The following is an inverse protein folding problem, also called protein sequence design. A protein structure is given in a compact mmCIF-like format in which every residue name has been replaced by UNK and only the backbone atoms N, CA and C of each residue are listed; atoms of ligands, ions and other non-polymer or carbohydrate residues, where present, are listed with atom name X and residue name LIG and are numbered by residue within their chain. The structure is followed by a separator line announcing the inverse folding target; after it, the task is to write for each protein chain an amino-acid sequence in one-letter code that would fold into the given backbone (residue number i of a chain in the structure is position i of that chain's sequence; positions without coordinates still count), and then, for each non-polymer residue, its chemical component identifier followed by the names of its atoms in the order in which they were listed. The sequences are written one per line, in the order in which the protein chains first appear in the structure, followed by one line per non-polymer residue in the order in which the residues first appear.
data_IF_530565232346
#
_entry.id   IF_530565232346
#
_cell.length_a   1.000
_cell.length_b   1.000
_cell.length_c   1.000
_cell.angle_alpha   90.00
_cell.angle_beta   90.00
_cell.angle_gamma   90.00
#
_symmetry.space_group_name_H-M   'P 1'
#
loop_
_entity.id
_entity.type
_entity.pdbx_description
1 polymer ?
#
# COMPACT_ATOMS: atom_id res chain seq x y z
N UNK A 1 63.33 35.68 -19.48
CA UNK A 1 62.47 36.82 -18.71
C UNK A 1 61.20 36.39 -19.97
N UNK A 2 59.99 35.77 -19.91
CA UNK A 2 58.89 35.83 -20.83
C UNK A 2 57.74 37.00 -20.40
N UNK A 3 57.54 37.57 -21.44
CA UNK A 3 56.34 38.53 -21.32
C UNK A 3 54.91 37.83 -21.02
N UNK A 4 54.31 38.07 -20.22
CA UNK A 4 52.65 37.32 -20.47
C UNK A 4 52.21 38.53 -21.09
N UNK A 5 51.41 38.23 -22.04
CA UNK A 5 49.93 39.16 -22.47
C UNK A 5 48.50 38.51 -21.93
N UNK A 6 47.68 38.93 -20.85
CA UNK A 6 46.63 38.44 -20.96
C UNK A 6 45.55 38.98 -21.83
N UNK A 7 44.86 37.36 -22.02
CA UNK A 7 43.71 37.45 -23.32
C UNK A 7 42.31 38.40 -22.88
N UNK A 8 41.58 38.91 -23.36
CA UNK A 8 40.36 40.05 -22.83
C UNK A 8 39.28 39.18 -22.47
N UNK A 9 38.74 39.92 -20.99
CA UNK A 9 37.29 39.11 -20.52
C UNK A 9 36.36 39.60 -21.74
N UNK A 10 35.93 38.27 -22.06
CA UNK A 10 34.06 38.09 -22.67
C UNK A 10 33.33 38.20 -21.80
N UNK A 11 32.72 39.06 -21.57
CA UNK A 11 31.69 39.67 -21.15
C UNK A 11 29.84 39.75 -21.76
N UNK A 12 29.29 38.49 -21.88
CA UNK A 12 28.42 38.49 -22.06
C UNK A 12 28.19 36.61 -22.30
N UNK A 13 28.03 35.88 -21.79
CA UNK A 13 27.38 34.43 -21.41
C UNK A 13 26.46 34.71 -20.57
N UNK A 14 24.85 34.66 -21.35
CA UNK A 14 23.65 34.81 -20.75
C UNK A 14 23.66 33.06 -20.26
N UNK A 15 23.27 32.88 -19.28
CA UNK A 15 22.95 31.65 -18.70
C UNK A 15 21.65 31.26 -18.95
N UNK A 16 21.67 29.56 -19.82
CA UNK A 16 20.61 28.88 -19.77
C UNK A 16 20.17 28.56 -18.71
N UNK A 17 18.52 29.13 -18.92
CA UNK A 17 17.49 28.48 -17.97
C UNK A 17 17.91 26.95 -17.51
N UNK A 18 18.58 26.68 -16.59
CA UNK A 18 18.62 25.71 -15.58
C UNK A 18 17.34 25.82 -14.63
N UNK A 19 16.67 25.00 -14.54
CA UNK A 19 15.63 24.57 -13.87
C UNK A 19 16.22 23.69 -12.47
N UNK A 20 16.77 24.32 -11.22
CA UNK A 20 17.31 23.64 -10.34
C UNK A 20 17.18 21.89 -10.15
N UNK A 21 17.83 21.32 -9.80
CA UNK A 21 17.74 19.93 -9.26
C UNK A 21 16.75 19.45 -8.37
N UNK A 22 16.59 18.78 -7.81
CA UNK A 22 15.62 18.12 -6.87
C UNK A 22 16.71 18.41 -5.12
N UNK A 23 18.31 18.34 -5.70
CA UNK A 23 19.05 18.41 -4.41
C UNK A 23 19.51 19.97 -4.25
N UNK A 24 19.27 20.96 -5.11
CA UNK A 24 19.58 22.22 -4.50
C UNK A 24 17.97 22.71 -3.72
N UNK A 25 17.00 21.74 -3.67
CA UNK A 25 16.09 22.47 -2.98
C UNK A 25 16.07 21.92 -2.11
N UNK A 26 16.88 20.32 -1.44
CA UNK A 26 16.91 19.66 -0.05
C UNK A 26 18.00 20.44 0.74
N UNK A 27 18.80 21.13 -0.28
CA UNK A 27 20.17 21.57 1.00
C UNK A 27 19.90 22.72 1.28
N UNK A 28 18.66 23.63 1.12
CA UNK A 28 17.82 24.84 1.29
C UNK A 28 17.24 25.29 2.07
N UNK A 29 16.43 23.64 2.45
CA UNK A 29 15.57 23.32 3.13
C UNK A 29 15.65 23.69 5.10
N UNK A 30 16.73 25.02 5.52
CA UNK A 30 16.20 25.04 7.07
C UNK A 30 15.88 26.50 7.82
N UNK A 31 14.88 26.12 6.83
CA UNK A 31 14.21 28.04 6.65
C UNK A 31 12.80 28.15 5.85
N UNK A 32 11.75 27.14 6.38
CA UNK A 32 10.43 27.58 6.56
C UNK A 32 10.03 26.72 7.78
N UNK A 33 9.68 26.51 8.39
CA UNK A 33 9.00 26.11 9.67
C UNK A 33 7.92 27.23 9.69
N UNK A 34 6.61 26.87 8.99
CA UNK A 34 5.45 27.57 8.80
C UNK A 34 4.24 26.86 8.20
N UNK A 35 3.83 25.99 9.48
CA UNK A 35 2.16 25.58 8.66
C UNK A 35 1.93 25.21 7.60
N UNK A 36 2.14 23.41 7.37
CA UNK A 36 0.89 22.91 6.13
C UNK A 36 0.58 22.18 7.55
N UNK A 37 -0.94 23.00 7.82
CA UNK A 37 -2.18 22.74 8.01
C UNK A 37 -2.57 21.81 6.54
N UNK A 38 -2.60 20.88 6.74
CA UNK A 38 -2.71 19.65 5.39
C UNK A 38 -4.27 20.72 4.87
N UNK A 39 -4.62 21.66 4.27
CA UNK A 39 -5.67 21.86 3.23
C UNK A 39 -5.61 20.63 2.07
N UNK A 40 -6.43 19.67 2.42
CA UNK A 40 -6.53 19.00 1.01
C UNK A 40 -7.36 19.64 0.06
N UNK A 41 -6.55 19.83 -1.10
CA UNK A 41 -6.66 20.75 -2.08
C UNK A 41 -8.14 20.07 -2.47
N UNK A 42 -9.01 21.02 -2.75
CA UNK A 42 -10.78 20.69 -3.58
C UNK A 42 -10.39 19.24 -4.31
N UNK A 43 -11.21 18.11 -3.90
CA UNK A 43 -11.49 17.11 -4.84
C UNK A 43 -11.52 17.09 -6.49
N UNK A 44 -10.01 16.42 -6.77
CA UNK A 44 -10.44 16.16 -8.50
C UNK A 44 -11.41 15.75 -8.56
N UNK A 45 -12.29 16.19 -9.19
CA UNK A 45 -13.74 15.54 -9.76
C UNK A 45 -13.63 14.54 -11.26
N UNK A 46 -13.42 13.21 -10.73
CA UNK A 46 -13.79 12.36 -11.48
C UNK A 46 -13.98 10.97 -10.92
N UNK A 47 -15.42 11.04 -10.87
CA UNK A 47 -16.47 10.29 -11.18
C UNK A 47 -17.67 10.62 -11.46
N UNK A 48 -17.77 11.69 -12.31
CA UNK A 48 -18.89 12.05 -13.10
C UNK A 48 -19.56 10.98 -14.20
N UNK A 49 -20.66 10.13 -13.61
CA UNK A 49 -21.39 9.27 -14.92
C UNK A 49 -21.87 8.14 -14.70
N UNK A 50 -22.18 7.68 -13.31
CA UNK A 50 -22.42 6.87 -12.89
C UNK A 50 -24.03 7.70 -12.32
N UNK A 51 -25.20 6.57 -12.81
CA UNK A 51 -26.79 7.29 -12.60
C UNK A 51 -26.67 7.21 -11.00
N UNK A 52 -27.61 8.04 -10.48
CA UNK A 52 -27.96 8.31 -8.90
C UNK A 52 -28.58 6.73 -8.61
N UNK A 53 -28.12 5.96 -7.93
CA UNK A 53 -28.62 4.49 -7.20
C UNK A 53 -29.90 5.29 -5.95
N UNK A 54 -30.48 4.45 -5.97
CA UNK A 54 -31.78 4.67 -4.94
C UNK A 54 -31.24 4.47 -3.76
N UNK A 55 -30.14 4.17 -3.45
CA UNK A 55 -29.39 4.23 -1.86
C UNK A 55 -28.82 5.45 -1.55
N UNK A 56 -28.54 6.50 -2.73
CA UNK A 56 -27.32 7.39 -2.81
C UNK A 56 -27.98 8.14 -1.59
N UNK A 57 -28.86 8.91 -0.86
CA UNK A 57 -29.91 9.61 -0.17
C UNK A 57 -30.20 9.02 1.23
N UNK A 58 -30.04 7.26 0.97
CA UNK A 58 -30.20 6.98 2.55
C UNK A 58 -29.55 6.63 3.40
N UNK A 59 -28.55 6.66 3.36
CA UNK A 59 -26.98 6.22 4.29
C UNK A 59 -26.14 7.76 4.15
N UNK A 60 -26.71 8.87 3.72
CA UNK A 60 -25.30 9.72 3.96
C UNK A 60 -24.44 9.70 4.86
N UNK A 61 -25.22 10.02 6.04
CA UNK A 61 -24.68 10.32 7.25
C UNK A 61 -24.32 12.02 7.76
N UNK A 62 -25.04 12.80 6.61
CA UNK A 62 -24.28 13.89 6.61
C UNK A 62 -23.15 14.05 6.00
N UNK A 63 -22.43 12.87 5.15
CA UNK A 63 -21.37 13.38 4.17
C UNK A 63 -22.02 13.73 2.98
N UNK A 64 -21.46 14.54 1.98
CA UNK A 64 -21.51 15.02 0.68
C UNK A 64 -21.01 14.11 -0.30
N UNK A 65 -19.80 13.11 -0.23
CA UNK A 65 -19.22 12.34 -1.03
C UNK A 65 -19.96 10.49 -0.54
N UNK A 66 -20.17 9.54 -0.80
CA UNK A 66 -20.07 8.30 -0.46
C UNK A 66 -18.49 7.71 0.16
N UNK A 67 -18.70 6.83 1.15
CA UNK A 67 -17.76 6.78 1.81
C UNK A 67 -16.88 5.56 1.16
N UNK A 68 -17.47 4.90 0.08
CA UNK A 68 -16.97 3.83 -1.13
C UNK A 68 -16.01 4.90 -2.03
N UNK A 69 -16.81 6.03 -2.37
CA UNK A 69 -16.03 6.47 -3.30
C UNK A 69 -14.76 7.54 -2.83
N UNK A 70 -14.88 7.99 -1.42
CA UNK A 70 -13.89 8.70 -0.80
C UNK A 70 -12.44 7.97 -0.90
N UNK A 71 -12.74 6.07 -0.01
CA UNK A 71 -11.81 5.05 -0.20
C UNK A 71 -11.49 5.50 -1.38
N UNK A 72 -11.91 4.70 -2.36
CA UNK A 72 -11.21 4.43 -4.27
C UNK A 72 -10.64 5.71 -4.81
N UNK A 73 -10.75 7.12 -4.39
CA UNK A 73 -10.17 8.18 -4.67
C UNK A 73 -9.02 8.12 -4.04
N UNK A 74 -8.87 7.81 -2.40
CA UNK A 74 -7.77 8.05 -1.90
C UNK A 74 -6.80 7.28 -2.08
N UNK A 75 -7.21 6.09 -2.48
CA UNK A 75 -6.30 4.85 -2.98
C UNK A 75 -5.46 5.23 -4.04
N UNK A 76 -6.10 5.77 -5.24
CA UNK A 76 -6.09 6.34 -6.74
C UNK A 76 -4.97 7.58 -6.49
N UNK A 77 -4.86 8.35 -5.15
CA UNK A 77 -4.23 9.44 -5.14
C UNK A 77 -3.11 9.34 -4.72
N UNK A 78 -2.95 8.13 -3.66
CA UNK A 78 -1.35 7.35 -3.63
C UNK A 78 -1.19 6.79 -4.33
N UNK A 79 -1.63 6.25 -5.56
CA UNK A 79 -1.17 5.23 -6.34
C UNK A 79 -0.09 6.57 -7.40
N UNK A 80 -1.20 7.50 -7.36
CA UNK A 80 -0.77 8.30 -8.58
C UNK A 80 0.52 9.36 -7.60
N UNK A 81 0.39 9.71 -6.16
CA UNK A 81 2.26 10.02 -5.71
C UNK A 81 2.74 9.20 -6.20
N UNK A 82 2.63 7.84 -6.15
CA UNK A 82 3.39 6.72 -6.02
C UNK A 82 4.27 6.65 -7.39
N UNK A 83 3.71 6.97 -8.65
CA UNK A 83 3.93 7.29 -9.87
C UNK A 83 5.07 8.39 -9.83
N UNK A 84 4.75 9.58 -9.17
CA UNK A 84 5.77 10.26 -9.29
C UNK A 84 7.14 9.77 -8.11
N UNK A 85 6.98 8.97 -7.84
CA UNK A 85 8.51 8.09 -7.16
C UNK A 85 9.24 7.39 -8.53
N UNK A 86 8.41 7.04 -9.45
CA UNK A 86 9.02 6.01 -10.64
C UNK A 86 10.56 6.12 -10.99
N UNK A 87 11.23 7.37 -11.04
CA UNK A 87 12.32 7.84 -10.92
C UNK A 87 13.61 7.38 -10.04
N UNK A 88 12.85 7.53 -8.83
CA UNK A 88 14.06 7.00 -7.62
C UNK A 88 13.78 5.59 -7.40
N UNK A 89 12.34 5.24 -7.50
CA UNK A 89 12.23 3.50 -7.98
C UNK A 89 13.37 2.53 -8.40
N UNK A 90 13.74 3.55 -10.06
CA UNK A 90 14.60 3.07 -11.11
C UNK A 90 16.02 2.65 -10.63
N UNK A 91 16.54 4.22 -10.00
CA UNK A 91 17.66 4.39 -9.55
C UNK A 91 18.04 3.75 -8.30
N UNK A 92 17.09 2.95 -7.67
CA UNK A 92 17.06 2.21 -6.33
C UNK A 92 17.37 0.86 -6.69
N UNK A 93 16.32 0.37 -7.81
CA UNK A 93 16.72 -0.77 -8.65
C UNK A 93 18.04 -1.30 -9.57
N UNK A 94 18.36 -0.42 -9.73
CA UNK A 94 19.81 0.06 -10.69
C UNK A 94 21.11 -0.16 -9.60
N UNK A 95 20.70 0.51 -8.45
CA UNK A 95 21.72 -0.25 -7.42
C UNK A 95 21.29 -1.69 -6.68
N UNK A 96 20.58 -1.46 -5.97
CA UNK A 96 20.03 -2.96 -6.01
C UNK A 96 20.39 -4.68 -6.68
N UNK A 97 20.50 -3.84 -8.27
CA UNK A 97 20.79 -5.04 -9.38
C UNK A 97 22.41 -5.11 -8.95
N UNK A 98 22.70 -3.88 -8.70
CA UNK A 98 24.47 -3.93 -9.06
C UNK A 98 24.76 -4.44 -7.49
N UNK A 99 24.59 -4.53 -6.46
CA UNK A 99 24.77 -5.07 -5.22
C UNK A 99 24.24 -6.86 -5.40
N UNK A 100 23.36 -7.13 -5.97
CA UNK A 100 23.42 -8.67 -6.02
C UNK A 100 23.98 -9.03 -7.23
N UNK A 101 24.48 -8.20 -8.31
CA UNK A 101 25.78 -8.79 -9.41
C UNK A 101 27.08 -8.64 -8.75
N UNK A 102 27.57 -7.93 -7.93
CA UNK A 102 28.59 -7.97 -6.65
C UNK A 102 28.93 -8.83 -6.29
N UNK A 103 27.79 -9.93 -5.45
CA UNK A 103 27.84 -11.27 -4.73
C UNK A 103 27.29 -10.64 -3.26
N UNK A 104 27.01 -9.57 -3.12
CA UNK A 104 25.70 -9.04 -2.23
C UNK A 104 24.32 -9.35 -1.64
N UNK A 105 24.27 -9.10 -0.88
CA UNK A 105 22.48 -9.09 -0.75
C UNK A 105 21.95 -7.81 -0.69
N UNK A 106 20.39 -7.98 -1.28
CA UNK A 106 19.16 -6.82 -0.70
C UNK A 106 18.14 -7.40 0.14
N UNK A 107 18.19 -6.81 1.05
CA UNK A 107 17.43 -7.08 2.35
C UNK A 107 16.17 -6.27 2.73
N UNK A 108 15.06 -6.60 2.98
CA UNK A 108 14.14 -6.09 3.35
C UNK A 108 13.44 -6.31 4.79
N UNK A 109 12.95 -5.03 5.35
CA UNK A 109 12.24 -5.49 6.61
C UNK A 109 11.10 -3.89 6.36
N UNK A 110 10.62 -3.59 5.30
CA UNK A 110 9.60 -2.80 4.76
C UNK A 110 8.23 -3.60 4.82
N UNK A 111 8.11 -4.14 6.15
CA UNK A 111 6.61 -5.49 6.27
C UNK A 111 5.96 -4.91 7.22
N UNK A 112 6.00 -3.61 7.76
CA UNK A 112 5.45 -2.95 8.86
C UNK A 112 4.06 -2.83 8.50
N UNK A 113 3.01 -3.19 9.71
CA UNK A 113 1.50 -3.82 9.41
C UNK A 113 0.87 -5.12 8.76
N UNK A 114 -0.58 -4.83 9.33
CA UNK A 114 -0.86 -6.33 9.23
C UNK A 114 -1.09 -7.13 8.23
N UNK A 115 -1.09 -6.47 7.17
CA UNK A 115 -1.44 -6.85 5.44
C UNK A 115 0.40 -7.21 4.70
N UNK A 116 1.13 -6.09 5.37
CA UNK A 116 2.49 -5.98 4.65
C UNK A 116 2.88 -7.19 5.10
N UNK A 117 3.40 -7.58 6.66
CA UNK A 117 4.13 -8.55 6.97
C UNK A 117 3.69 -9.48 6.62
N UNK A 118 2.43 -9.99 5.80
CA UNK A 118 2.36 -11.20 5.18
C UNK A 118 2.44 -10.96 3.41
N UNK A 119 1.77 -9.85 2.87
CA UNK A 119 1.99 -10.22 1.94
C UNK A 119 3.09 -9.47 0.93
N UNK A 120 4.32 -8.99 1.79
CA UNK A 120 5.96 -8.99 1.27
C UNK A 120 6.38 -10.12 1.31
N UNK A 121 6.48 -10.98 2.30
CA UNK A 121 7.50 -11.76 2.19
C UNK A 121 8.08 -12.52 1.24
N UNK A 122 9.36 -12.94 1.35
CA UNK A 122 10.17 -13.28 0.19
C UNK A 122 9.76 -14.86 0.00
N UNK A 123 8.72 -15.85 0.89
CA UNK A 123 8.06 -17.23 0.30
C UNK A 123 6.51 -17.07 -0.14
N UNK A 124 6.20 -15.78 -0.42
CA UNK A 124 4.68 -15.88 -1.23
C UNK A 124 4.93 -15.95 -2.20
N UNK A 125 3.91 -16.46 -2.60
CA UNK A 125 3.63 -17.27 -4.15
C UNK A 125 3.33 -16.21 -4.99
N UNK A 126 4.31 -16.05 -5.73
CA UNK A 126 4.71 -14.80 -6.64
C UNK A 126 5.51 -14.15 -6.86
N UNK A 127 6.58 -14.43 -5.22
CA UNK A 127 7.61 -13.57 -5.27
C UNK A 127 8.68 -14.25 -5.56
N UNK A 128 9.75 -13.09 -6.54
CA UNK A 128 10.68 -13.46 -6.87
C UNK A 128 12.06 -13.79 -5.88
N UNK A 129 11.89 -13.45 -4.75
CA UNK A 129 12.89 -14.35 -3.69
C UNK A 129 13.79 -13.39 -3.72
N UNK A 130 14.11 -11.97 -4.44
CA UNK A 130 15.13 -11.61 -4.64
C UNK A 130 15.33 -11.17 -3.13
N UNK A 131 14.64 -9.85 -2.79
CA UNK A 131 14.68 -9.09 -1.60
C UNK A 131 14.22 -10.45 -0.36
N UNK A 132 15.34 -10.43 0.35
CA UNK A 132 15.49 -11.51 1.44
C UNK A 132 14.95 -10.61 2.83
N UNK A 133 13.42 -11.40 3.46
CA UNK A 133 13.08 -10.41 4.54
C UNK A 133 14.41 -11.03 5.44
N UNK A 134 14.59 -9.56 6.43
CA UNK A 134 15.69 -9.56 7.93
C UNK A 134 14.81 -8.59 8.87
N UNK A 135 14.29 -9.52 9.93
CA UNK A 135 13.70 -8.53 10.70
C UNK A 135 15.10 -8.18 12.21
N UNK A 136 15.66 -9.09 12.17
CA UNK A 136 16.95 -9.18 13.08
C UNK A 136 18.43 -8.03 12.90
N UNK A 137 17.89 -7.81 11.93
CA UNK A 137 19.54 -7.03 10.82
C UNK A 137 20.91 -7.85 11.60
N UNK A 138 20.96 -8.70 11.75
CA UNK A 138 22.20 -9.37 11.87
C UNK A 138 22.86 -10.00 10.40
N UNK A 139 22.21 -10.53 9.72
CA UNK A 139 23.10 -11.11 9.00
C UNK A 139 23.33 -10.11 7.54
N UNK A 140 23.48 -8.64 7.86
CA UNK A 140 23.90 -7.43 6.42
C UNK A 140 25.61 -7.20 7.17
N UNK A 141 25.67 -7.34 6.02
CA UNK A 141 27.56 -7.35 6.14
C UNK A 141 27.33 -5.68 4.82
N UNK A 142 29.01 -4.86 4.93
CA UNK A 142 29.52 -3.96 4.33
C UNK A 142 29.43 -4.61 2.59
N UNK A 143 28.33 -3.28 1.90
CA UNK A 143 27.84 -3.63 0.61
C UNK A 143 26.57 -4.23 0.13
N UNK A 144 26.24 -4.67 1.18
CA UNK A 144 24.52 -5.20 1.35
C UNK A 144 23.53 -3.70 0.64
N UNK A 145 22.20 -3.95 0.93
CA UNK A 145 21.50 -2.92 0.66
C UNK A 145 20.24 -3.67 1.03
N UNK A 146 19.31 -2.17 2.19
CA UNK A 146 18.27 -3.01 2.62
C UNK A 146 17.40 -1.76 2.68
N UNK A 147 16.28 -2.52 2.23
CA UNK A 147 14.58 -1.61 2.62
C UNK A 147 14.05 -1.72 3.92
N UNK A 148 13.19 -0.55 4.44
CA UNK A 148 13.39 -0.77 5.88
C UNK A 148 11.78 0.48 6.25
N UNK A 149 11.69 -0.02 6.98
CA UNK A 149 10.76 1.26 7.45
C UNK A 149 11.13 2.00 9.45
N UNK A 150 11.73 0.82 9.51
CA UNK A 150 12.60 1.65 11.05
C UNK A 150 13.76 2.63 10.97
N UNK A 151 13.28 2.87 11.79
CA UNK A 151 14.69 4.34 12.43
C UNK A 151 14.87 4.43 13.51
N UNK A 152 15.27 3.11 14.31
CA UNK A 152 16.20 3.07 15.14
C UNK A 152 17.82 2.62 15.63
N UNK A 153 18.47 2.57 16.45
CA UNK A 153 19.87 2.60 16.34
C UNK A 153 20.52 1.53 15.90
N UNK A 154 19.58 0.48 15.59
CA UNK A 154 19.69 -1.18 15.24
C UNK A 154 20.54 -0.67 13.53
N UNK A 155 19.13 0.33 13.02
CA UNK A 155 19.48 0.26 11.78
C UNK A 155 20.90 1.77 11.38
N UNK A 156 20.74 2.53 11.82
CA UNK A 156 22.05 3.47 12.13
C UNK A 156 23.20 2.26 11.99
N UNK A 157 23.44 1.90 12.84
CA UNK A 157 24.61 0.93 12.61
C UNK A 157 24.75 -0.02 11.87
N UNK A 158 23.67 -0.48 11.16
CA UNK A 158 23.55 -0.99 10.03
C UNK A 158 23.90 -0.23 8.84
N UNK A 159 23.63 0.71 8.95
CA UNK A 159 24.61 2.26 7.68
C UNK A 159 25.73 2.50 8.12
N UNK A 160 26.13 2.65 9.07
CA UNK A 160 27.62 2.75 9.74
C UNK A 160 28.66 1.88 9.47
N UNK A 161 27.73 0.70 9.56
CA UNK A 161 28.60 -0.61 8.94
C UNK A 161 28.93 -0.94 7.42
N UNK A 162 28.44 -0.09 6.88
CA UNK A 162 28.76 0.15 5.09
C UNK A 162 27.83 -0.38 3.92
N UNK A 163 26.36 -0.47 4.63
CA UNK A 163 25.29 -1.15 4.39
C UNK A 163 24.52 0.05 3.70
N UNK A 164 23.91 0.21 1.99
CA UNK A 164 23.23 1.41 1.83
C UNK A 164 21.45 1.10 2.27
N UNK A 165 21.40 2.00 3.23
CA UNK A 165 19.91 1.94 3.65
C UNK A 165 18.98 2.78 3.11
N UNK A 166 18.23 2.47 2.44
CA UNK A 166 16.69 3.00 2.17
C UNK A 166 15.39 2.70 3.43
N UNK A 167 14.63 4.11 3.40
CA UNK A 167 14.09 4.27 4.66
C UNK A 167 12.79 4.25 3.74
N UNK A 168 11.82 3.57 4.06
CA UNK A 168 10.65 4.11 3.25
C UNK A 168 9.50 4.04 4.24
N UNK A 169 8.75 5.30 3.71
CA UNK A 169 7.93 6.03 4.93
C UNK A 169 7.13 5.09 5.60
N UNK A 170 6.37 4.67 6.54
CA UNK A 170 4.72 4.09 6.82
C UNK A 170 4.35 5.03 7.89
N UNK A 171 2.69 4.68 8.03
CA UNK A 171 1.85 5.32 9.14
C UNK A 171 2.30 4.86 10.36
N UNK A 172 2.90 3.65 10.74
CA UNK A 172 2.60 3.16 11.82
C UNK A 172 4.38 3.66 12.64
N UNK A 173 5.18 4.34 12.37
CA UNK A 173 6.45 4.81 12.62
C UNK A 173 7.14 5.90 12.57
N UNK A 174 7.34 6.44 13.73
CA UNK A 174 8.20 8.10 13.93
C UNK A 174 9.10 8.77 13.18
N UNK A 175 8.77 9.22 12.08
CA UNK A 175 9.42 9.97 11.13
C UNK A 175 9.08 11.77 11.42
N UNK A 176 9.86 12.44 10.26
CA UNK A 176 10.06 13.73 10.36
C UNK A 176 8.55 13.97 8.99
N UNK A 177 7.80 13.44 8.62
CA UNK A 177 6.63 13.37 7.81
C UNK A 177 4.88 13.36 8.48
N UNK A 178 5.44 13.38 9.73
CA UNK A 178 3.91 13.35 10.28
C UNK A 178 4.21 14.08 11.55
N UNK A 179 2.85 14.37 12.21
CA UNK A 179 2.72 15.45 13.56
C UNK A 179 3.13 14.73 14.34
N UNK A 180 4.16 15.53 15.22
CA UNK A 180 5.14 15.04 16.37
C UNK A 180 3.77 14.12 17.86
N UNK A 181 4.23 13.04 18.11
CA UNK A 181 3.30 12.66 19.38
C UNK A 181 1.95 11.56 18.86
N UNK A 182 1.64 11.62 17.45
CA UNK A 182 0.26 11.15 16.76
C UNK A 182 0.71 9.09 17.11
N UNK A 183 1.86 8.99 17.29
CA UNK A 183 2.15 7.77 16.84
C UNK A 183 1.77 7.14 18.52
N UNK A 184 1.46 5.94 18.80
CA UNK A 184 1.66 5.13 19.99
C UNK A 184 2.78 4.83 20.68
N UNK A 185 2.77 5.11 21.92
CA UNK A 185 4.43 5.01 22.84
C UNK A 185 5.07 3.03 22.59
N UNK A 186 4.45 2.65 22.46
CA UNK A 186 4.44 1.11 22.39
C UNK A 186 5.41 0.86 21.05
N UNK A 187 5.44 1.65 19.79
CA UNK A 187 5.52 2.15 18.37
C UNK A 187 6.21 3.31 18.35
N UNK A 188 6.41 4.20 19.59
CA UNK A 188 7.70 4.92 19.61
C UNK A 188 9.04 4.45 19.32
N UNK A 189 9.31 5.56 19.04
CA UNK A 189 11.04 5.47 18.37
C UNK A 189 12.06 5.75 19.59
N UNK A 190 12.05 5.22 20.74
CA UNK A 190 12.80 5.08 22.09
C UNK A 190 14.01 5.95 22.17
N UNK A 191 14.71 5.87 20.57
CA UNK A 191 16.04 6.18 20.02
C UNK A 191 15.89 7.86 19.90
N UNK A 192 14.58 8.33 19.42
CA UNK A 192 14.34 9.08 18.85
C UNK A 192 14.88 10.15 17.97
N UNK A 193 15.42 9.26 16.62
CA UNK A 193 15.79 8.91 15.81
C UNK A 193 14.82 9.14 14.20
N UNK A 194 14.73 9.39 13.35
CA UNK A 194 14.19 9.49 11.99
C UNK A 194 14.77 9.67 10.97
N UNK A 195 13.62 8.88 9.95
CA UNK A 195 14.29 8.33 8.74
C UNK A 195 15.71 9.04 7.97
N UNK A 196 15.62 9.99 8.17
CA UNK A 196 17.16 10.84 7.41
C UNK A 196 18.14 10.58 8.27
N UNK A 197 17.93 10.09 9.61
CA UNK A 197 18.95 9.80 10.48
C UNK A 197 19.57 8.62 10.43
N UNK A 198 19.04 7.87 9.80
CA UNK A 198 19.48 6.19 9.63
C UNK A 198 19.66 5.81 8.70
N UNK A 199 19.19 6.39 7.20
CA UNK A 199 19.28 6.09 5.72
C UNK A 199 19.96 7.28 5.20
N UNK A 200 19.96 6.41 4.33
CA UNK A 200 21.29 7.03 2.65
C UNK A 200 19.95 7.67 2.08
N UNK A 201 18.70 6.89 2.09
CA UNK A 201 17.83 7.58 1.24
C UNK A 201 16.49 7.46 1.21
N UNK A 202 15.50 8.09 1.16
CA UNK A 202 14.05 8.36 1.86
C UNK A 202 13.25 8.01 0.47
N UNK A 203 12.27 6.66 0.62
CA UNK A 203 11.14 6.80 -0.27
C UNK A 203 10.20 6.84 0.24
N UNK A 204 9.43 7.32 -0.50
CA UNK A 204 7.70 8.12 0.08
C UNK A 204 6.82 6.41 -0.38
N UNK A 205 5.90 5.85 0.90
CA UNK A 205 4.88 5.41 0.22
C UNK A 205 3.79 5.78 0.10
N UNK A 206 3.47 7.15 0.23
CA UNK A 206 2.48 8.33 0.37
C UNK A 206 1.59 7.60 1.25
N UNK A 207 1.18 6.87 2.38
CA UNK A 207 0.11 5.82 3.20
C UNK A 207 -0.01 7.51 3.96
N UNK A 208 -1.17 8.08 4.48
CA UNK A 208 -1.15 9.25 5.16
C UNK A 208 -1.05 8.55 6.51
N UNK A 209 -0.26 9.29 7.27
CA UNK A 209 0.31 9.24 8.81
C UNK A 209 -1.16 8.64 9.59
N UNK A 210 -2.45 9.39 9.42
CA UNK A 210 -3.90 8.71 9.84
C UNK A 210 -4.40 7.23 9.50
N UNK A 211 -3.78 6.72 8.34
CA UNK A 211 -3.82 5.01 7.88
C UNK A 211 -4.92 5.27 7.06
N UNK A 212 -6.10 5.55 7.69
CA UNK A 212 -7.55 5.67 7.22
C UNK A 212 -7.25 6.50 5.75
N UNK A 213 -8.86 6.11 4.95
CA UNK A 213 -9.00 7.09 3.81
C UNK A 213 -10.62 8.07 3.85
N UNK A 214 -11.83 6.97 5.21
CA UNK A 214 -12.63 7.54 5.14
C UNK A 214 -12.70 8.29 6.13
N UNK A 215 -13.41 9.84 6.19
CA UNK A 215 -14.20 10.02 7.24
C UNK A 215 -15.92 10.00 7.53
N UNK A 216 -15.76 9.42 8.45
CA UNK A 216 -17.32 9.24 9.10
C UNK A 216 -17.09 10.26 10.36
N UNK A 217 -18.36 11.60 9.57
CA UNK A 217 -18.24 12.57 10.63
C UNK A 217 -19.09 11.95 12.47
N UNK A 218 -19.81 11.00 12.47
CA UNK A 218 -19.86 10.59 13.30
C UNK A 218 -18.79 10.26 13.78
N UNK A 219 -17.41 9.88 13.72
CA UNK A 219 -16.44 9.23 14.14
C UNK A 219 -15.41 10.18 14.07
N UNK A 220 -15.06 11.68 14.55
CA UNK A 220 -14.67 12.27 13.78
C UNK A 220 -12.83 12.53 14.10
N UNK A 221 -12.33 11.60 15.67
CA UNK A 221 -11.40 11.60 16.17
C UNK A 221 -10.47 10.48 15.00
N UNK A 222 -10.71 9.77 14.01
CA UNK A 222 -9.77 8.62 13.26
C UNK A 222 -10.68 8.90 12.24
N UNK A 223 -9.80 8.75 10.79
CA UNK A 223 -10.18 8.05 9.54
C UNK A 223 -10.18 6.42 9.78
N UNK A 224 -11.41 6.03 8.87
CA UNK A 224 -11.79 4.50 8.95
C UNK A 224 -10.69 4.19 7.93
N UNK A 225 -10.71 2.64 7.70
CA UNK A 225 -10.34 1.63 6.23
C UNK A 225 -9.20 2.20 5.67
N UNK A 226 -8.09 1.05 6.08
CA UNK A 226 -6.82 1.25 6.51
C UNK A 226 -6.20 1.17 4.93
N UNK A 227 -5.10 1.91 4.59
CA UNK A 227 -4.24 2.07 3.45
C UNK A 227 -3.03 1.75 2.85
N UNK A 228 -2.01 1.25 4.23
CA UNK A 228 -0.73 1.38 4.04
C UNK A 228 -0.26 -0.23 3.33
N UNK A 229 -1.35 -1.12 2.98
CA UNK A 229 -1.13 -2.19 1.92
C UNK A 229 -0.70 -1.67 0.40
N UNK A 230 -1.60 -0.52 0.12
CA UNK A 230 -1.56 0.62 -0.81
C UNK A 230 -0.55 1.08 -1.17
N UNK A 231 0.05 2.06 -0.01
CA UNK A 231 0.91 2.42 -0.13
C UNK A 231 2.65 1.33 -0.40
N UNK A 232 2.47 0.92 0.39
CA UNK A 232 3.51 0.03 0.86
C UNK A 232 3.71 -0.91 -0.12
N UNK A 233 2.54 -2.05 -0.24
CA UNK A 233 2.88 -2.81 -1.11
C UNK A 233 2.80 -2.68 -2.12
N UNK A 234 2.39 -1.23 -3.02
CA UNK A 234 2.55 -0.88 -4.43
C UNK A 234 4.24 -0.62 -4.76
N UNK A 235 5.14 -0.12 -3.65
CA UNK A 235 6.53 0.47 -3.43
C UNK A 235 6.85 -0.91 -3.63
N UNK A 236 6.80 -2.09 -2.88
CA UNK A 236 7.42 -3.22 -2.49
C UNK A 236 7.31 -4.00 -4.09
N UNK A 237 6.07 -4.23 -4.51
CA UNK A 237 5.89 -5.07 -5.91
C UNK A 237 6.81 -4.52 -7.01
N UNK A 238 6.32 -3.19 -6.43
CA UNK A 238 7.06 -2.26 -8.24
C UNK A 238 9.15 -2.64 -7.74
N UNK A 239 9.45 -2.59 -6.98
CA UNK A 239 11.04 -2.23 -6.18
C UNK A 239 11.37 -4.12 -7.22
N UNK A 240 10.30 -5.03 -6.88
CA UNK A 240 10.66 -6.62 -6.55
C UNK A 240 10.79 -6.83 -8.72
N UNK A 241 9.14 -6.14 -9.16
CA UNK A 241 9.17 -6.36 -10.54
C UNK A 241 10.29 -5.53 -11.35
N UNK A 242 11.25 -4.47 -10.98
CA UNK A 242 12.12 -3.62 -11.52
C UNK A 242 13.48 -4.18 -11.59
N UNK A 243 13.23 -4.77 -10.41
CA UNK A 243 15.12 -5.57 -9.39
C UNK A 243 14.97 -6.63 -10.53
N UNK A 244 13.89 -7.63 -11.01
CA UNK A 244 13.72 -8.82 -11.66
C UNK A 244 14.13 -8.78 -12.58
N UNK A 245 13.36 -7.51 -13.65
CA UNK A 245 13.83 -7.03 -14.72
C UNK A 245 15.13 -6.91 -15.11
N UNK A 246 15.57 -6.25 -14.08
CA UNK A 246 17.31 -5.58 -14.75
C UNK A 246 18.19 -6.81 -14.13
N UNK A 247 17.56 -7.85 -13.61
CA UNK A 247 18.84 -9.05 -13.18
C UNK A 247 18.64 -10.02 -14.31
N UNK A 248 17.71 -10.24 -15.29
CA UNK A 248 17.12 -11.17 -16.11
C UNK A 248 17.27 -10.22 -17.16
N UNK A 249 17.59 -9.42 -17.74
CA UNK A 249 17.65 -8.38 -18.82
C UNK A 249 18.87 -6.99 -19.08
N UNK A 250 20.44 -8.13 -19.37
CA UNK A 250 21.00 -6.42 -19.36
C UNK A 250 21.19 -4.88 -19.91
N UNK A 251 19.94 -5.16 -20.94
CA UNK A 251 19.55 -4.67 -21.90
C UNK A 251 18.31 -3.38 -21.03
N UNK A 252 17.76 -3.87 -19.85
CA UNK A 252 16.80 -3.39 -19.34
C UNK A 252 16.92 -1.58 -19.11
N UNK A 253 15.96 -0.97 -19.11
CA UNK A 253 15.75 0.24 -19.53
C UNK A 253 16.15 1.13 -17.63
N UNK A 254 16.31 1.95 -17.39
CA UNK A 254 16.74 2.42 -16.09
C UNK A 254 15.18 2.16 -15.14
N UNK A 255 14.24 2.32 -15.77
CA UNK A 255 12.55 2.21 -15.27
C UNK A 255 11.62 1.55 -16.42
N UNK A 256 10.95 0.65 -15.97
CA UNK A 256 10.30 -0.36 -17.12
C UNK A 256 9.15 -0.84 -16.33
N UNK A 257 9.56 -1.97 -15.54
CA UNK A 257 8.77 -2.86 -15.21
C UNK A 257 7.80 -2.29 -13.91
N UNK A 258 8.51 -1.34 -13.31
CA UNK A 258 7.94 -0.86 -12.08
C UNK A 258 6.96 0.30 -12.32
N UNK A 259 6.93 0.61 -13.55
CA UNK A 259 5.78 1.22 -13.95
C UNK A 259 4.58 1.07 -14.61
N UNK A 260 4.87 -0.47 -15.45
CA UNK A 260 4.42 -1.11 -15.89
C UNK A 260 2.66 -2.08 -14.78
N UNK A 261 3.76 -2.50 -13.92
CA UNK A 261 3.29 -3.01 -12.42
C UNK A 261 1.67 -1.88 -11.89
N UNK A 262 2.84 -0.62 -12.02
CA UNK A 262 1.97 0.50 -11.10
C UNK A 262 0.10 0.76 -11.90
N UNK A 263 1.04 0.84 -13.36
CA UNK A 263 -0.09 0.98 -14.63
C UNK A 263 -1.10 -0.13 -14.59
N UNK A 264 -0.50 -1.77 -14.01
CA UNK A 264 -1.59 -2.97 -14.25
C UNK A 264 -2.43 -2.50 -12.98
N UNK A 265 -1.65 -1.76 -11.65
CA UNK A 265 -2.73 -2.16 -10.50
C UNK A 265 -3.79 -1.01 -10.51
N UNK A 266 -2.90 0.41 -10.99
CA UNK A 266 -4.05 1.22 -11.42
C UNK A 266 -5.25 1.02 -12.34
N UNK A 267 -5.48 0.53 -13.04
CA UNK A 267 -6.11 -0.06 -14.57
C UNK A 267 -7.18 -0.63 -13.64
N UNK A 268 -6.75 -1.77 -12.80
CA UNK A 268 -7.30 -2.84 -11.67
C UNK A 268 -8.20 -2.20 -10.73
N UNK A 269 -7.85 -1.31 -10.15
CA UNK A 269 -8.50 -0.22 -9.14
C UNK A 269 -9.45 0.36 -9.65
N UNK A 270 -9.02 0.99 -11.11
CA UNK A 270 -10.55 1.66 -11.85
C UNK A 270 -11.45 0.83 -11.78
N UNK A 271 -11.46 -0.65 -12.31
CA UNK A 271 -12.19 -1.76 -12.64
C UNK A 271 -12.89 -1.46 -11.42
N UNK A 272 -12.39 -1.78 -10.57
CA UNK A 272 -13.41 -1.82 -9.25
C UNK A 272 -14.78 -1.01 -9.01
N UNK A 273 -14.65 0.14 -9.97
CA UNK A 273 -15.77 0.89 -9.62
C UNK A 273 -16.87 0.50 -11.10
N UNK A 274 -16.61 -0.65 -11.30
CA UNK A 274 -17.90 -1.53 -12.32
C UNK A 274 -18.59 -1.91 -11.34
N UNK A 275 -18.05 -2.03 -10.19
CA UNK A 275 -18.90 -3.25 -9.10
C UNK A 275 -19.74 -2.31 -8.03
N UNK A 276 -19.91 -0.61 -8.26
CA UNK A 276 -20.04 0.18 -7.26
C UNK A 276 -21.75 -0.35 -6.69
N UNK A 277 -22.39 -0.07 -7.95
CA UNK A 277 -24.09 -0.36 -7.96
C UNK A 277 -23.96 -1.71 -6.48
N UNK A 278 -23.59 -3.15 -6.95
CA UNK A 278 -23.71 -4.33 -6.38
C UNK A 278 -23.25 -4.16 -4.72
N UNK A 279 -21.90 -3.02 -4.68
CA UNK A 279 -21.38 -3.08 -3.54
C UNK A 279 -22.20 -2.04 -2.29
N UNK A 280 -22.61 -1.55 -2.79
CA UNK A 280 -24.12 -0.31 -2.42
C UNK A 280 -25.08 -2.15 -1.88
N UNK A 281 -25.66 -2.15 -2.89
CA UNK A 281 -27.02 -2.73 -2.40
C UNK A 281 -26.26 -4.22 -1.08
N UNK A 282 -25.53 -4.31 -1.64
CA UNK A 282 -24.80 -5.36 -0.62
C UNK A 282 -24.53 -5.08 0.49
N UNK A 283 -23.74 -3.93 0.25
CA UNK A 283 -23.47 -3.39 2.10
C UNK A 283 -24.96 -2.95 2.87
N UNK A 284 -26.06 -2.60 1.97
CA UNK A 284 -27.26 -2.40 2.65
C UNK A 284 -27.84 -3.45 3.52
N UNK A 285 -27.86 -4.98 2.49
CA UNK A 285 -27.87 -6.76 3.02
C UNK A 285 -27.58 -6.62 4.08
N UNK A 286 -26.72 -6.32 4.15
CA UNK A 286 -25.32 -6.93 5.05
C UNK A 286 -25.65 -5.82 6.49
N UNK A 287 -26.04 -4.34 6.41
CA UNK A 287 -26.29 -3.89 7.47
C UNK A 287 -27.55 -4.38 8.00
N UNK A 288 -29.11 -4.31 7.14
CA UNK A 288 -30.38 -5.08 7.55
C UNK A 288 -29.95 -5.98 8.44
N UNK A 289 -28.96 -7.28 7.66
CA UNK A 289 -29.10 -8.68 8.83
C UNK A 289 -28.44 -8.36 9.66
N UNK A 290 -27.07 -7.47 10.00
CA UNK A 290 -26.67 -7.21 11.24
C UNK A 290 -27.28 -6.48 12.28
N UNK A 291 -28.49 -5.44 11.89
CA UNK A 291 -29.23 -4.67 12.53
C UNK A 291 -30.43 -5.79 13.37
N UNK A 292 -30.85 -6.99 12.14
CA UNK A 292 -31.73 -7.77 12.96
C UNK A 292 -31.28 -8.82 14.12
N UNK A 293 -29.63 -8.99 14.52
CA UNK A 293 -28.77 -9.55 15.47
C UNK A 293 -27.94 -10.67 14.80
N UNK A 294 -27.59 -10.73 13.39
CA UNK A 294 -26.42 -10.67 12.51
C UNK A 294 -25.51 -10.82 13.22
N UNK A 295 -24.21 -10.64 12.59
CA UNK A 295 -22.62 -10.92 12.58
C UNK A 295 -22.16 -10.85 11.48
N UNK A 296 -20.94 -10.15 11.58
CA UNK A 296 -20.37 -10.31 10.18
C UNK A 296 -18.66 -11.25 10.37
N UNK A 297 -18.76 -12.06 9.97
CA UNK A 297 -17.67 -12.91 9.63
C UNK A 297 -16.66 -12.62 8.24
N UNK A 298 -15.33 -12.71 8.27
CA UNK A 298 -14.39 -12.90 7.14
C UNK A 298 -13.93 -14.01 7.00
N UNK A 299 -13.35 -14.94 5.88
CA UNK A 299 -12.60 -16.03 6.00
C UNK A 299 -11.62 -15.71 4.76
N UNK A 300 -10.45 -15.80 4.74
CA UNK A 300 -9.39 -15.57 3.79
C UNK A 300 -8.08 -16.52 4.23
N UNK A 301 -7.84 -18.17 3.59
CA UNK A 301 -7.27 -18.71 3.86
C UNK A 301 -5.54 -18.90 2.94
N UNK A 302 -6.15 -18.33 1.85
CA UNK A 302 -5.05 -18.53 0.80
C UNK A 302 -4.54 -16.81 0.91
N UNK A 303 -4.88 -15.56 1.76
CA UNK A 303 -4.74 -14.53 1.78
C UNK A 303 -4.75 -13.84 2.83
N UNK A 304 -4.35 -14.92 3.86
CA UNK A 304 -4.11 -14.53 5.45
C UNK A 304 -3.83 -13.14 5.70
N UNK A 305 -2.89 -12.25 5.09
CA UNK A 305 -2.66 -10.77 4.90
C UNK A 305 -4.19 -10.29 5.19
N UNK A 306 -4.62 -10.47 4.29
CA UNK A 306 -6.66 -9.27 4.66
C UNK A 306 -7.03 -9.78 5.97
N UNK A 307 -7.11 -10.95 6.19
CA UNK A 307 -8.14 -11.11 7.32
C UNK A 307 -7.12 -10.84 8.50
N UNK A 308 -6.02 -10.79 8.86
CA UNK A 308 -5.17 -10.13 10.30
C UNK A 308 -5.30 -8.34 10.04
N UNK A 309 -5.48 -7.90 8.50
CA UNK A 309 -6.33 -6.78 8.53
C UNK A 309 -7.59 -6.23 9.53
N UNK A 310 -8.33 -7.24 8.58
CA UNK A 310 -9.84 -7.23 8.52
C UNK A 310 -10.46 -7.59 10.18
N UNK A 311 -9.66 -8.48 11.18
CA UNK A 311 -10.04 -9.00 12.28
C UNK A 311 -9.07 -8.28 13.47
N UNK A 312 -7.97 -7.14 13.16
CA UNK A 312 -7.43 -5.85 13.84
C UNK A 312 -7.67 -4.99 13.88
N UNK A 313 -7.52 -4.16 14.29
CA UNK A 313 -7.52 -2.29 14.46
C UNK A 313 -6.76 -1.88 13.64
N UNK A 314 -6.63 -2.07 12.47
CA UNK A 314 -5.65 -1.51 11.39
C UNK A 314 -6.11 -0.39 11.57
N UNK A 315 -7.21 0.05 11.38
CA UNK A 315 -7.84 1.39 11.09
C UNK A 315 -9.25 1.23 10.86
N UNK A 316 -10.28 1.65 12.14
CA UNK A 316 -11.68 1.52 12.59
C UNK A 316 -12.33 0.45 13.58
N UNK A 317 -13.58 0.36 13.45
CA UNK A 317 -13.86 -0.24 14.45
C UNK A 317 -13.47 -1.73 14.74
N UNK A 318 -13.28 -2.90 15.27
CA UNK A 318 -13.20 -4.12 15.36
C UNK A 318 -14.87 -4.88 15.64
N UNK A 319 -15.43 -5.00 14.31
CA UNK A 319 -16.73 -5.57 13.99
C UNK A 319 -16.76 -6.54 13.22
N UNK A 320 -15.66 -7.12 13.01
CA UNK A 320 -15.62 -8.59 11.99
C UNK A 320 -14.94 -9.88 12.46
N UNK A 321 -15.87 -10.97 12.84
CA UNK A 321 -15.25 -11.72 13.75
C UNK A 321 -15.41 -12.25 14.78
N UNK A 322 -16.62 -11.08 14.99
CA UNK A 322 -16.98 -11.10 16.20
C UNK A 322 -18.24 -11.77 16.72
N UNK A 323 -18.02 -12.06 18.03
CA UNK A 323 -19.38 -13.08 18.43
C UNK A 323 -19.91 -14.45 18.03
N UNK A 324 -20.61 -14.83 18.30
CA UNK A 324 -20.89 -16.76 18.08
C UNK A 324 -21.62 -16.22 17.02
N UNK A 325 -21.23 -17.33 15.83
CA UNK A 325 -21.82 -17.31 14.81
C UNK A 325 -23.18 -18.32 14.72
N UNK A 326 -23.35 -18.88 15.73
CA UNK A 326 -24.34 -20.58 15.73
C UNK A 326 -25.51 -20.11 16.33
N UNK A 327 -25.52 -17.94 16.67
CA UNK A 327 -26.21 -17.95 18.35
C UNK A 327 -27.54 -17.35 16.31
N UNK A 328 -27.26 -17.00 15.29
CA UNK A 328 -28.26 -16.53 14.76
C UNK A 328 -27.66 -16.64 12.68
N UNK A 329 -27.28 -17.71 12.98
CA UNK A 329 -26.53 -18.10 11.55
C UNK A 329 -27.16 -17.73 10.20
N UNK A 330 -28.52 -17.78 9.91
CA UNK A 330 -29.55 -17.39 8.35
C UNK A 330 -29.55 -15.66 8.57
N UNK A 331 -29.08 -15.22 9.81
CA UNK A 331 -28.80 -13.49 9.59
C UNK A 331 -27.05 -13.34 9.67
N UNK A 332 -26.30 -13.95 9.60
CA UNK A 332 -25.12 -13.71 9.41
C UNK A 332 -24.33 -13.56 7.83
N UNK A 333 -23.85 -12.45 7.86
CA UNK A 333 -22.85 -12.30 6.65
C UNK A 333 -21.66 -12.89 6.75
N UNK A 334 -21.07 -13.61 5.72
CA UNK A 334 -19.73 -14.23 5.37
C UNK A 334 -18.83 -14.15 4.12
N UNK A 335 -18.01 -13.33 4.33
CA UNK A 335 -17.28 -12.64 3.51
C UNK A 335 -16.16 -13.90 3.45
N UNK A 336 -15.86 -14.11 2.19
CA UNK A 336 -14.76 -15.27 1.45
C UNK A 336 -13.93 -14.37 0.80
N UNK A 337 -12.58 -13.97 1.24
CA UNK A 337 -11.79 -13.27 0.58
C UNK A 337 -10.46 -14.63 -0.52
N UNK A 338 -10.32 -14.75 -1.06
CA UNK A 338 -9.54 -15.70 -1.44
C UNK A 338 -8.60 -14.78 -3.01
N UNK A 339 -7.66 -15.67 -3.25
CA UNK A 339 -6.34 -14.98 -3.92
C UNK A 339 -6.43 -16.52 -5.47
N UNK A 340 -6.80 -17.34 -5.40
CA UNK A 340 -6.98 -18.22 -6.11
C UNK A 340 -8.67 -19.06 -6.75
N UNK A 341 -9.44 -19.32 -7.31
CA UNK A 341 -10.66 -18.85 -7.97
C UNK A 341 -11.50 -20.15 -7.05
N UNK A 342 -10.64 -21.30 -6.64
CA UNK A 342 -11.04 -22.77 -6.42
C UNK A 342 -10.11 -22.83 -5.37
N UNK A 343 -9.72 -22.65 -4.07
CA UNK A 343 -9.10 -22.60 -3.46
C UNK A 343 -10.14 -23.59 -2.08
N UNK A 344 -9.49 -25.11 -2.12
CA UNK A 344 -10.74 -26.01 -1.36
C UNK A 344 -11.37 -25.13 0.04
N UNK A 345 -10.14 -24.99 0.96
CA UNK A 345 -11.14 -24.80 2.01
C UNK A 345 -11.67 -23.00 2.30
N UNK A 346 -11.66 -22.23 0.98
CA UNK A 346 -12.08 -21.46 0.66
C UNK A 346 -13.64 -21.72 0.06
N UNK A 347 -14.04 -22.35 -0.66
CA UNK A 347 -15.48 -23.17 -1.54
C UNK A 347 -15.89 -24.28 -0.33
N UNK A 348 -15.01 -24.79 0.61
CA UNK A 348 -16.16 -25.50 1.86
C UNK A 348 -16.33 -24.14 2.69
N UNK A 349 -15.75 -23.26 3.36
CA UNK A 349 -16.42 -22.34 3.92
C UNK A 349 -17.80 -21.84 3.35
N UNK A 350 -17.77 -21.26 1.77
CA UNK A 350 -18.47 -20.54 1.04
C UNK A 350 -19.63 -21.21 1.21
N UNK A 351 -19.54 -22.48 0.86
CA UNK A 351 -20.43 -23.44 0.79
C UNK A 351 -21.58 -24.03 2.25
N UNK A 352 -20.86 -24.62 3.25
CA UNK A 352 -21.00 -24.12 4.35
C UNK A 352 -21.97 -23.15 5.34
N UNK A 353 -21.63 -21.78 5.11
CA UNK A 353 -22.34 -20.63 5.31
C UNK A 353 -23.47 -20.77 4.28
N UNK A 354 -23.83 -20.87 3.15
CA UNK A 354 -25.09 -20.30 2.60
C UNK A 354 -25.86 -21.83 2.93
N UNK A 355 -25.27 -23.15 3.20
CA UNK A 355 -26.46 -24.06 3.30
C UNK A 355 -26.89 -23.93 4.66
N UNK A 356 -26.25 -22.89 5.33
CA UNK A 356 -26.74 -22.67 7.14
C UNK A 356 -28.05 -21.04 7.09
N UNK A 357 -27.76 -20.88 5.73
CA UNK A 357 -28.16 -19.49 5.06
C UNK A 357 -27.71 -17.97 5.51
N UNK A 358 -26.67 -17.87 5.80
CA UNK A 358 -25.99 -16.77 5.41
C UNK A 358 -25.76 -16.33 4.35
N UNK A 359 -25.79 -14.86 4.11
CA UNK A 359 -25.53 -14.18 3.02
C UNK A 359 -23.94 -14.42 2.92
N UNK A 360 -23.97 -15.11 1.51
CA UNK A 360 -22.17 -15.50 1.48
C UNK A 360 -21.88 -14.45 0.22
N UNK A 361 -20.74 -13.77 0.61
CA UNK A 361 -20.35 -12.90 -0.36
C UNK A 361 -18.60 -13.36 -0.66
N UNK A 362 -18.23 -13.92 -1.96
CA UNK A 362 -17.28 -13.68 -2.67
C UNK A 362 -16.00 -12.47 -2.69
N UNK A 363 -14.81 -12.44 -2.49
CA UNK A 363 -14.00 -11.13 -3.46
C UNK A 363 -12.82 -12.39 -3.96
N UNK A 364 -12.35 -11.93 -4.85
CA UNK A 364 -10.86 -12.71 -5.50
C UNK A 364 -11.15 -12.58 -6.79
N UNK A 365 -10.16 -13.47 -7.31
CA UNK A 365 -10.03 -13.53 -9.17
C UNK A 365 -11.09 -14.31 -9.52
N UNK A 366 -11.61 -14.17 -10.62
CA UNK A 366 -12.55 -14.75 -11.15
C UNK A 366 -11.92 -16.16 -12.13
N UNK A 367 -11.09 -15.82 -12.36
CA UNK A 367 -9.84 -16.81 -12.90
C UNK A 367 -8.71 -16.97 -12.37
N UNK A 368 -7.77 -18.00 -12.49
CA UNK A 368 -6.61 -17.91 -12.57
C UNK A 368 -5.59 -18.48 -13.77
N UNK A 369 -4.34 -17.72 -14.27
CA UNK A 369 -3.98 -18.27 -15.21
C UNK A 369 -5.03 -18.75 -16.64
N UNK A 370 -6.33 -17.68 -17.13
CA UNK A 370 -7.13 -18.04 -17.73
C UNK A 370 -8.10 -18.69 -17.80
N UNK A 371 -7.85 -19.46 -17.01
CA UNK A 371 -9.02 -20.64 -16.80
C UNK A 371 -10.13 -20.14 -15.60
N UNK A 372 -11.31 -20.38 -15.92
CA UNK A 372 -12.46 -20.34 -14.88
C UNK A 372 -12.75 -21.65 -14.54
N UNK A 373 -12.70 -21.89 -12.97
CA UNK A 373 -13.24 -22.97 -12.27
C UNK A 373 -14.75 -23.15 -12.39
N UNK A 374 -15.32 -24.33 -12.90
CA UNK A 374 -16.73 -24.17 -12.61
C UNK A 374 -17.32 -24.37 -11.44
N UNK A 375 -16.99 -25.09 -10.53
CA UNK A 375 -16.95 -25.12 -8.96
C UNK A 375 -16.31 -24.31 -8.24
N UNK A 376 -15.79 -23.08 -8.61
CA UNK A 376 -14.98 -22.35 -8.17
C UNK A 376 -15.86 -21.87 -6.40
N UNK A 377 -14.81 -20.77 -5.73
CA UNK A 377 -15.87 -20.27 -4.55
C UNK A 377 -16.64 -19.80 -4.68
N UNK A 378 -16.65 -18.51 -6.14
CA UNK A 378 -17.86 -17.75 -6.19
C UNK A 378 -18.97 -18.63 -6.72
N UNK A 379 -19.11 -19.65 -6.84
CA UNK A 379 -20.42 -20.64 -7.25
C UNK A 379 -21.18 -20.95 -5.83
N UNK A 380 -20.39 -20.76 -4.85
CA UNK A 380 -21.18 -20.65 -3.45
C UNK A 380 -21.73 -19.55 -2.59
N UNK A 381 -21.02 -18.71 -3.64
CA UNK A 381 -21.48 -17.32 -3.20
C UNK A 381 -23.09 -16.16 -3.58
N UNK A 382 -23.41 -15.94 -3.22
CA UNK A 382 -24.52 -14.94 -3.31
C UNK A 382 -24.65 -13.53 -4.35
N UNK A 383 -23.37 -12.69 -3.44
CA UNK A 383 -22.43 -11.89 -4.35
C UNK A 383 -21.18 -12.31 -4.46
N UNK A 384 -21.04 -11.85 -5.66
CA UNK A 384 -19.60 -11.92 -6.02
C UNK A 384 -18.50 -10.22 -6.45
N UNK A 385 -17.65 -10.04 -6.09
CA UNK A 385 -16.49 -9.23 -6.80
C UNK A 385 -15.48 -9.52 -7.19
N UNK A 386 -15.23 -9.53 -8.28
CA UNK A 386 -14.04 -9.90 -8.86
C UNK A 386 -12.77 -8.79 -8.79
N UNK A 387 -11.81 -8.89 -8.27
CA UNK A 387 -11.05 -8.36 -8.21
C UNK A 387 -9.62 -7.73 -8.84
N UNK A 388 -10.10 -8.47 -10.54
CA UNK A 388 -9.01 -8.14 -11.89
C UNK A 388 -7.84 -8.67 -11.90
N UNK A 389 -7.66 -9.64 -10.45
CA UNK A 389 -6.10 -10.18 -10.13
C UNK A 389 -6.08 -11.41 -11.40
N UNK A 390 -5.19 -11.98 -11.93
CA UNK A 390 -4.82 -13.03 -12.94
C UNK A 390 -5.17 -14.17 -12.59
#
# INVERSE_FOLDING_TARGET
MSSFNPLPHDLDSKPANARPSRRALLLSGAALVGTTAGSQPDALAAAANAAPSKWDAEYTFGHSQLFMDQYHQGILEILSRIAGESELVGELTSRAANVVRQGHTVWTNMADGHMPHVEQRADRLGSPGIMKDESGLQHLKAGDMLFTNYCNKEVLAVRERGIYVVAVTVSYRDNEFRPAGFTDESHSNPDGLKLKDVSNVILHSHTPYTQGLVRAPEIPEFTLCPSSQTGLGALHWMLNAELANKLANPAAKPVEKSVEYLQILVDRIERIASHREQLRETAVGMARRIRQGGRWFVRSLAHTGLSSEMVHVASGPMIVNWGDWSAKPRKNVMLVSTIHPSHAGETKIAQAARQEGALVIGIGPATLDGETPAKGTFAHCQVHFENFSP
#
